data_IF_200239171075
#
_entry.id   IF_200239171075
#
_cell.length_a   1.000
_cell.length_b   1.000
_cell.length_c   1.000
_cell.angle_alpha   90.00
_cell.angle_beta   90.00
_cell.angle_gamma   90.00
#
_symmetry.space_group_name_H-M   'P 1'
#
loop_
_entity.id
_entity.type
_entity.pdbx_description
1 polymer ?
#
# COMPACT_ATOMS: atom_id res chain seq x y z
N UNK A 1 35.54 -37.54 3.97
CA UNK A 1 34.27 -36.52 4.12
C UNK A 1 34.77 -35.38 3.72
N UNK A 2 34.75 -34.62 2.78
CA UNK A 2 35.14 -33.71 2.27
C UNK A 2 34.67 -32.48 2.69
N UNK A 3 34.83 -32.40 4.12
CA UNK A 3 34.06 -31.18 5.01
C UNK A 3 34.75 -29.81 3.98
N UNK A 4 35.59 -29.79 3.43
CA UNK A 4 36.02 -28.31 2.73
C UNK A 4 35.23 -28.10 1.55
N UNK A 5 34.20 -28.39 1.32
CA UNK A 5 33.78 -28.53 0.02
C UNK A 5 32.22 -27.77 1.17
N UNK A 6 31.91 -28.55 2.13
CA UNK A 6 30.69 -28.48 2.73
C UNK A 6 29.72 -26.96 3.19
N UNK A 7 31.08 -26.08 3.50
CA UNK A 7 30.80 -24.71 3.79
C UNK A 7 30.47 -23.73 2.56
N UNK A 8 31.40 -23.85 1.77
CA UNK A 8 30.32 -23.44 0.04
C UNK A 8 29.53 -23.63 0.00
N UNK A 9 29.00 -25.07 -0.31
CA UNK A 9 27.70 -25.36 -0.73
C UNK A 9 26.41 -24.67 0.28
N UNK A 10 26.37 -25.12 1.53
CA UNK A 10 25.84 -24.11 2.60
C UNK A 10 25.68 -22.59 2.59
N UNK A 11 26.77 -22.54 2.11
CA UNK A 11 26.57 -20.00 1.57
C UNK A 11 25.58 -20.43 0.66
N UNK A 12 25.56 -20.99 -0.53
CA UNK A 12 24.87 -21.08 -1.60
C UNK A 12 23.53 -21.34 -1.40
N UNK A 13 23.41 -22.27 -0.76
CA UNK A 13 22.08 -22.65 -0.40
C UNK A 13 21.76 -21.88 0.97
N UNK A 14 21.81 -21.18 1.53
CA UNK A 14 21.13 -19.74 2.49
C UNK A 14 21.64 -18.80 1.26
N UNK A 15 21.97 -18.55 0.22
CA UNK A 15 21.61 -17.29 -0.89
C UNK A 15 20.58 -17.86 -1.38
N UNK A 16 20.42 -18.93 -2.06
CA UNK A 16 19.01 -18.68 -2.73
C UNK A 16 17.28 -19.11 -1.96
N UNK A 17 18.13 -19.31 -0.56
CA UNK A 17 16.89 -19.53 0.32
C UNK A 17 16.57 -17.96 0.70
N UNK A 18 17.34 -17.29 0.83
CA UNK A 18 17.35 -15.64 1.25
C UNK A 18 16.74 -14.98 0.35
N UNK A 19 17.06 -15.06 -1.51
CA UNK A 19 16.35 -14.80 -2.53
C UNK A 19 15.17 -14.95 -2.92
N UNK A 20 14.74 -16.38 -2.68
CA UNK A 20 13.42 -17.68 -2.28
C UNK A 20 12.51 -16.53 -1.60
N UNK A 21 13.06 -16.18 -0.37
CA UNK A 21 11.87 -15.51 0.92
C UNK A 21 11.72 -13.74 0.12
N UNK A 22 13.03 -13.11 -0.23
CA UNK A 22 12.31 -11.76 -0.83
C UNK A 22 11.86 -11.90 -1.68
N UNK A 23 11.49 -12.84 -2.61
CA UNK A 23 10.78 -12.72 -3.60
C UNK A 23 9.49 -13.14 -3.35
N UNK A 24 8.76 -13.96 -2.30
CA UNK A 24 8.10 -14.05 -1.35
C UNK A 24 7.58 -12.93 -0.42
N UNK A 25 8.41 -12.46 0.37
CA UNK A 25 8.20 -11.08 1.13
C UNK A 25 7.75 -9.77 0.33
N UNK A 26 8.29 -10.02 -1.17
CA UNK A 26 7.79 -9.00 -1.91
C UNK A 26 5.77 -8.86 -2.24
N UNK A 27 5.55 -10.24 -2.05
CA UNK A 27 4.01 -9.77 -1.81
C UNK A 27 3.47 -9.30 -0.51
N UNK A 28 3.94 -9.41 0.52
CA UNK A 28 3.66 -8.97 1.69
C UNK A 28 4.01 -7.63 2.58
N UNK A 29 5.42 -7.30 1.49
CA UNK A 29 5.58 -5.74 2.35
C UNK A 29 5.27 -4.40 1.64
N UNK A 30 4.20 -3.81 2.44
CA UNK A 30 4.04 -2.46 1.74
C UNK A 30 5.42 -1.84 1.44
N UNK A 31 6.00 -1.62 0.09
CA UNK A 31 7.14 -0.92 -0.13
C UNK A 31 7.11 0.49 0.51
N UNK A 32 7.59 0.84 1.90
CA UNK A 32 6.85 1.73 2.26
C UNK A 32 6.19 2.95 1.67
N UNK A 33 5.11 3.32 1.53
CA UNK A 33 3.91 4.26 0.86
C UNK A 33 4.60 5.52 1.79
N UNK A 34 5.16 6.10 0.88
CA UNK A 34 5.48 7.68 0.86
C UNK A 34 4.28 8.46 1.79
N UNK A 35 4.55 9.25 2.99
CA UNK A 35 3.14 9.38 3.65
C UNK A 35 3.00 10.37 2.67
N UNK A 36 1.82 10.43 1.70
CA UNK A 36 1.42 11.56 0.62
C UNK A 36 1.24 12.40 1.38
N UNK A 37 1.85 13.82 0.59
CA UNK A 37 1.39 14.93 1.47
C UNK A 37 -0.14 15.34 1.84
N UNK A 38 -0.39 15.64 2.74
CA UNK A 38 -1.56 15.69 3.40
C UNK A 38 -2.31 17.54 2.06
N UNK A 39 -3.10 17.57 1.02
CA UNK A 39 -3.41 18.42 0.33
C UNK A 39 -4.52 19.28 1.32
N UNK A 40 -3.89 20.83 1.71
CA UNK A 40 -4.96 21.61 2.36
C UNK A 40 -6.15 22.16 0.96
N UNK A 41 -7.69 21.50 1.38
CA UNK A 41 -8.65 22.67 0.27
C UNK A 41 -8.65 24.01 0.53
N UNK A 42 -8.92 24.51 -0.64
CA UNK A 42 -9.39 26.49 -0.07
C UNK A 42 -10.54 26.22 0.41
N UNK A 43 -11.25 27.67 0.63
CA UNK A 43 -12.28 27.90 1.31
C UNK A 43 -13.38 27.83 0.03
N UNK A 44 -13.11 28.22 -1.20
CA UNK A 44 -14.35 28.24 -2.19
C UNK A 44 -14.19 26.58 -2.60
N UNK A 45 -13.59 25.79 -2.48
CA UNK A 45 -13.24 24.37 -3.22
C UNK A 45 -14.32 23.16 -1.77
N UNK A 46 -14.05 23.84 -0.72
CA UNK A 46 -15.08 23.64 0.57
C UNK A 46 -16.38 23.95 0.35
N UNK A 47 -16.64 25.13 -0.21
CA UNK A 47 -18.39 25.66 -0.31
C UNK A 47 -18.61 24.64 -1.34
N UNK A 48 -17.65 24.35 -2.39
CA UNK A 48 -18.72 24.12 -3.67
C UNK A 48 -19.38 22.73 -3.51
N UNK A 49 -18.17 22.13 -2.35
CA UNK A 49 -18.26 20.49 -1.84
C UNK A 49 -19.66 20.26 -1.22
N UNK A 50 -20.02 21.31 -0.25
CA UNK A 50 -21.09 21.22 0.94
C UNK A 50 -22.30 21.62 0.11
N UNK A 51 -22.36 22.63 -1.48
CA UNK A 51 -23.64 22.71 -1.93
C UNK A 51 -23.80 21.70 -2.61
N UNK A 52 -22.98 20.67 -3.04
CA UNK A 52 -23.00 19.49 -4.07
C UNK A 52 -23.43 18.52 -3.06
N UNK A 53 -22.89 18.67 -1.53
CA UNK A 53 -23.58 17.48 -0.77
C UNK A 53 -25.13 17.49 -0.23
N UNK A 54 -25.16 18.89 -0.27
CA UNK A 54 -26.56 19.50 0.38
C UNK A 54 -27.95 19.12 -0.87
N UNK A 55 -27.94 19.44 -2.41
CA UNK A 55 -27.91 18.69 -3.28
C UNK A 55 -27.80 17.09 -3.34
N UNK A 56 -27.76 16.65 -3.36
CA UNK A 56 -27.60 15.23 -3.06
C UNK A 56 -28.43 14.88 -2.14
N UNK A 57 -28.40 15.10 -0.93
CA UNK A 57 -29.39 14.92 -0.14
C UNK A 57 -30.77 15.60 0.12
N UNK A 58 -31.08 16.39 -0.44
CA UNK A 58 -32.04 16.78 -1.31
C UNK A 58 -32.41 15.40 -2.12
N UNK A 59 -31.96 15.11 -3.07
CA UNK A 59 -32.75 14.33 -3.90
C UNK A 59 -32.60 13.20 -3.27
N UNK A 60 -31.95 12.73 -2.17
CA UNK A 60 -32.11 11.52 -1.12
C UNK A 60 -33.28 11.28 -0.73
N UNK A 61 -33.78 12.50 0.53
CA UNK A 61 -34.72 13.04 0.86
C UNK A 61 -35.96 12.84 0.22
N UNK A 62 -35.90 13.24 -1.19
CA UNK A 62 -37.36 13.30 -2.36
C UNK A 62 -37.26 11.51 -2.63
N UNK A 63 -36.43 10.83 -2.80
CA UNK A 63 -36.52 9.48 -3.16
C UNK A 63 -37.36 8.86 -2.28
N UNK A 64 -37.08 9.25 -0.65
CA UNK A 64 -37.25 8.42 0.48
C UNK A 64 -38.70 8.55 1.29
N UNK A 65 -39.73 9.78 0.41
CA UNK A 65 -40.82 10.05 1.14
C UNK A 65 -41.34 9.55 -0.52
#
# INVERSE_FOLDING_TARGET
MDTANLIPELNKEIARLREARNLLAGTSSPKGAKASKKRTLSAEARARIAAAQKKRWAKARKNAA
#
